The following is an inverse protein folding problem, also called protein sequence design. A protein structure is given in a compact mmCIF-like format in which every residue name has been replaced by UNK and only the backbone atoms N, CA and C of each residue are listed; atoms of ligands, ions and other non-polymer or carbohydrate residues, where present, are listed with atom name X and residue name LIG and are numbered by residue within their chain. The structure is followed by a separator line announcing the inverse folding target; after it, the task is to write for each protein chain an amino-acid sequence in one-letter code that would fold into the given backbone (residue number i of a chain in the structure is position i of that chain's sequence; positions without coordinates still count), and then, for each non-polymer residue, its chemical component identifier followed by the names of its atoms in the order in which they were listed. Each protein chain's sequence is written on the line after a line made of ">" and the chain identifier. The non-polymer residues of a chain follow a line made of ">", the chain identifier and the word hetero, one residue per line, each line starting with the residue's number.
data_IF_663436975060
#
_entry.id   IF_663436975060
#
_cell.length_a   1.000
_cell.length_b   1.000
_cell.length_c   1.000
_cell.angle_alpha   90.00
_cell.angle_beta   90.00
_cell.angle_gamma   90.00
#
_symmetry.space_group_name_H-M   'P 1'
#
loop_
_entity.id
_entity.type
_entity.pdbx_description
1 polymer ?
#
# COMPACT_ATOMS: atom_id res chain seq x y z
N UNK A 1 -58.75 -1.64 -35.54
CA UNK A 1 -59.66 -2.67 -34.99
C UNK A 1 -58.70 -2.37 -33.95
N UNK A 2 -59.98 -2.55 -32.56
CA UNK A 2 -59.66 -2.87 -31.09
C UNK A 2 -58.77 -1.88 -30.20
N UNK A 3 -59.54 -0.94 -30.37
CA UNK A 3 -60.04 0.04 -28.99
C UNK A 3 -61.08 -0.41 -28.24
N UNK A 4 -60.92 -0.91 -27.22
CA UNK A 4 -62.02 -1.67 -26.36
C UNK A 4 -62.14 -2.40 -25.11
N UNK A 5 -62.93 -2.28 -23.89
CA UNK A 5 -62.56 -3.08 -22.62
C UNK A 5 -60.88 -2.82 -21.96
N UNK A 6 -61.07 -2.34 -21.34
CA UNK A 6 -61.46 -1.93 -20.18
C UNK A 6 -60.60 -0.77 -19.23
N UNK A 7 -61.58 0.13 -19.05
CA UNK A 7 -61.98 1.49 -18.36
C UNK A 7 -63.42 1.81 -18.18
N UNK A 8 -63.48 0.77 -16.96
CA UNK A 8 -65.05 1.30 -16.14
C UNK A 8 -64.71 0.01 -14.79
N UNK A 9 -64.24 0.60 -13.67
CA UNK A 9 -64.48 0.20 -12.72
C UNK A 9 -63.31 1.33 -11.39
N UNK A 10 -64.13 2.44 -10.87
CA UNK A 10 -63.92 3.00 -9.39
C UNK A 10 -62.78 3.95 -9.56
N UNK A 11 -63.27 5.22 -9.37
CA UNK A 11 -63.12 6.04 -8.95
C UNK A 11 -63.07 6.22 -7.02
N UNK A 12 -62.54 6.88 -6.26
CA UNK A 12 -62.31 6.64 -4.93
C UNK A 12 -61.80 5.36 -4.09
N UNK A 13 -60.83 5.47 -3.37
CA UNK A 13 -60.39 6.61 -2.73
C UNK A 13 -58.69 5.90 -2.33
N UNK A 14 -57.36 7.24 -1.88
CA UNK A 14 -57.18 7.37 -1.13
C UNK A 14 -55.36 7.95 -1.50
N UNK A 15 -55.63 8.75 -0.43
CA UNK A 15 -54.19 9.45 -0.61
C UNK A 15 -53.23 8.96 -0.19
N UNK A 16 -52.66 8.39 -0.51
CA UNK A 16 -51.33 7.63 -0.20
C UNK A 16 -50.18 8.41 -1.07
N UNK A 17 -49.62 9.60 0.29
CA UNK A 17 -48.47 10.40 0.07
C UNK A 17 -47.53 9.11 -0.14
N UNK A 18 -46.62 8.94 -0.72
CA UNK A 18 -45.62 7.94 -0.90
C UNK A 18 -43.96 8.99 -0.08
N UNK A 19 -43.80 8.84 1.16
CA UNK A 19 -43.09 9.68 2.19
C UNK A 19 -41.98 9.16 1.72
N UNK A 20 -40.63 10.10 0.69
CA UNK A 20 -40.01 9.72 0.48
C UNK A 20 -38.97 9.54 1.69
N UNK A 21 -38.55 8.02 2.07
CA UNK A 21 -37.16 8.79 3.45
C UNK A 21 -36.02 8.27 2.39
N UNK A 22 -35.97 9.35 1.65
CA UNK A 22 -34.45 9.42 1.95
C UNK A 22 -34.04 10.73 2.49
N UNK A 23 -34.24 9.99 4.10
CA UNK A 23 -33.21 10.23 5.27
C UNK A 23 -31.52 10.16 4.58
N UNK A 24 -31.02 10.72 4.12
CA UNK A 24 -29.36 11.24 4.20
C UNK A 24 -29.02 11.08 5.69
N UNK A 25 -28.56 10.10 6.34
CA UNK A 25 -28.27 10.34 7.51
C UNK A 25 -26.75 10.74 7.27
N UNK A 26 -26.86 11.95 7.57
CA UNK A 26 -25.49 12.77 7.44
C UNK A 26 -24.60 12.32 8.63
N UNK A 27 -23.56 11.59 8.69
CA UNK A 27 -22.42 10.71 9.00
C UNK A 27 -21.99 11.57 9.79
N UNK A 28 -22.14 12.09 10.67
CA UNK A 28 -21.07 13.37 11.46
C UNK A 28 -20.01 12.74 11.53
N UNK A 29 -19.11 12.34 11.05
CA UNK A 29 -18.04 11.68 11.37
C UNK A 29 -16.27 12.98 11.02
N UNK A 30 -15.53 12.91 11.78
CA UNK A 30 -14.20 13.87 12.25
C UNK A 30 -13.66 13.97 10.89
N UNK A 31 -13.67 15.40 10.61
CA UNK A 31 -12.50 15.37 8.70
C UNK A 31 -11.35 15.04 8.76
N UNK A 32 -11.05 15.39 10.24
CA UNK A 32 -9.39 15.35 10.57
C UNK A 32 -9.11 15.09 12.23
N UNK A 33 -7.64 14.74 12.73
CA UNK A 33 -7.68 14.58 14.19
C UNK A 33 -6.52 14.38 14.05
N UNK A 34 -5.77 15.21 15.69
CA UNK A 34 -4.27 15.30 15.87
C UNK A 34 -3.94 14.52 16.91
N UNK A 35 -2.80 13.77 16.60
CA UNK A 35 -2.34 12.76 18.08
C UNK A 35 -1.39 12.95 17.82
N UNK A 36 -1.01 12.90 19.09
CA UNK A 36 0.48 13.30 19.89
C UNK A 36 1.14 11.75 20.03
N UNK A 37 2.70 12.01 19.62
CA UNK A 37 3.42 11.48 19.38
C UNK A 37 4.83 11.40 20.53
N UNK A 38 5.43 9.87 20.55
CA UNK A 38 6.86 9.79 21.43
C UNK A 38 7.50 10.67 20.56
N UNK A 39 8.19 11.69 21.48
CA UNK A 39 9.67 11.97 21.00
C UNK A 39 10.56 11.04 20.66
N UNK A 40 11.27 11.15 19.69
CA UNK A 40 12.26 10.26 19.06
C UNK A 40 13.37 10.60 19.49
N UNK A 41 14.48 9.46 20.06
CA UNK A 41 15.50 9.67 20.33
C UNK A 41 16.64 10.00 19.48
N UNK A 42 17.47 11.00 19.56
CA UNK A 42 18.20 12.12 18.98
C UNK A 42 19.91 11.80 19.32
N UNK A 43 20.30 11.25 18.03
CA UNK A 43 21.61 11.70 17.97
C UNK A 43 22.14 12.27 16.64
N UNK A 44 23.27 13.31 17.54
CA UNK A 44 23.78 14.67 16.77
C UNK A 44 22.87 15.55 16.11
N UNK A 45 21.42 15.80 16.12
CA UNK A 45 20.90 16.43 16.11
C UNK A 45 19.92 17.50 17.21
N UNK A 46 19.89 18.87 16.85
CA UNK A 46 19.47 19.66 18.45
C UNK A 46 17.95 19.68 18.58
N UNK A 47 17.15 19.10 17.41
CA UNK A 47 16.11 19.11 17.63
C UNK A 47 15.10 17.89 16.90
N UNK A 48 14.12 17.37 16.97
CA UNK A 48 13.91 16.52 16.23
C UNK A 48 12.45 16.71 15.43
N UNK A 49 11.93 15.58 15.08
CA UNK A 49 10.23 15.90 14.37
C UNK A 49 8.96 16.48 15.15
N UNK A 50 8.37 16.79 14.99
CA UNK A 50 7.35 17.50 15.55
C UNK A 50 6.56 16.41 16.47
N UNK A 51 5.91 16.47 17.54
CA UNK A 51 5.15 15.10 18.49
C UNK A 51 3.39 15.52 17.89
N UNK A 52 3.28 16.22 17.10
CA UNK A 52 1.75 16.38 17.52
C UNK A 52 1.64 16.69 15.85
N UNK A 53 0.83 15.73 15.49
CA UNK A 53 0.61 15.34 14.09
C UNK A 53 -0.82 15.38 13.68
N UNK A 54 -1.33 15.70 12.66
CA UNK A 54 -2.65 15.58 12.50
C UNK A 54 -2.53 15.20 11.10
N UNK A 55 -3.55 14.25 10.87
CA UNK A 55 -4.13 13.18 9.54
C UNK A 55 -5.31 13.65 9.20
N UNK A 56 -5.94 13.31 7.68
CA UNK A 56 -7.01 13.86 7.54
C UNK A 56 -7.74 12.72 7.29
N UNK A 57 -9.55 12.63 7.29
CA UNK A 57 -9.67 11.14 7.29
C UNK A 57 -9.73 10.64 5.91
N UNK A 58 -9.07 10.88 4.54
CA UNK A 58 -8.98 10.13 3.53
C UNK A 58 -7.74 9.53 3.67
N UNK A 59 -6.65 10.38 4.16
CA UNK A 59 -5.70 9.79 4.71
C UNK A 59 -5.33 8.60 5.38
N UNK A 60 -5.97 8.83 6.49
CA UNK A 60 -6.18 7.86 7.17
C UNK A 60 -7.06 6.67 6.81
N UNK A 61 -7.69 6.70 5.98
CA UNK A 61 -8.87 5.55 5.10
C UNK A 61 -7.46 4.63 3.88
N UNK A 62 -6.81 5.92 3.52
CA UNK A 62 -5.99 5.45 2.61
C UNK A 62 -4.96 4.45 3.08
N UNK A 63 -4.42 5.13 4.18
CA UNK A 63 -2.77 3.96 5.03
C UNK A 63 -3.59 3.00 5.28
N UNK A 64 -4.51 2.78 6.29
CA UNK A 64 -5.65 1.77 6.88
C UNK A 64 -5.96 1.21 5.44
N UNK A 65 -6.30 1.37 4.52
CA UNK A 65 -6.77 0.16 2.96
C UNK A 65 -5.60 -0.51 2.72
N UNK A 66 -4.15 0.61 2.37
CA UNK A 66 -2.68 0.03 2.09
C UNK A 66 -2.06 -0.68 3.12
N UNK A 67 -2.12 -0.77 4.57
CA UNK A 67 -1.66 -1.49 5.74
C UNK A 67 -2.06 -2.69 5.52
N UNK A 68 -3.51 -2.91 5.31
CA UNK A 68 -4.91 -4.20 5.50
C UNK A 68 -4.51 -5.10 3.67
N UNK A 69 -4.17 -4.18 2.79
CA UNK A 69 -4.02 -5.00 1.59
C UNK A 69 -2.41 -5.95 1.67
N UNK A 70 -1.65 -4.71 2.19
CA UNK A 70 -0.38 -5.92 2.43
C UNK A 70 -0.61 -6.83 3.25
N UNK A 71 -1.30 -6.76 4.59
CA UNK A 71 -1.44 -7.63 5.41
C UNK A 71 -2.25 -8.69 4.70
N UNK A 72 -3.03 -8.76 3.88
CA UNK A 72 -3.77 -9.80 2.96
C UNK A 72 -2.95 -10.33 1.94
N UNK A 73 -1.99 -9.36 1.22
CA UNK A 73 -0.94 -10.36 0.29
C UNK A 73 -0.32 -10.76 1.00
N UNK A 74 0.35 -10.72 2.15
CA UNK A 74 1.31 -11.77 3.08
C UNK A 74 0.96 -13.17 3.84
N UNK A 75 -0.69 -12.98 4.06
CA UNK A 75 -1.28 -14.00 4.64
C UNK A 75 -1.60 -15.14 3.44
N UNK A 76 -2.25 -14.49 2.34
CA UNK A 76 -2.65 -15.39 0.96
C UNK A 76 -0.93 -16.29 0.87
N UNK A 77 -0.03 -15.44 0.74
CA UNK A 77 1.29 -15.69 0.63
C UNK A 77 1.77 -16.75 1.28
N UNK A 78 1.81 -16.68 2.52
CA UNK A 78 1.69 -17.69 3.95
C UNK A 78 0.98 -18.81 3.32
N UNK A 79 -0.40 -18.79 3.29
CA UNK A 79 -1.15 -19.93 2.73
C UNK A 79 -0.53 -20.57 1.51
N UNK A 80 -0.19 -19.93 0.24
CA UNK A 80 -0.02 -20.48 -1.00
C UNK A 80 1.33 -21.34 -0.82
N UNK A 81 2.06 -20.57 -0.02
CA UNK A 81 3.37 -21.35 0.67
C UNK A 81 3.22 -22.70 1.06
N UNK A 82 2.22 -22.97 2.08
CA UNK A 82 1.61 -23.92 2.85
C UNK A 82 1.18 -25.14 1.93
N UNK A 83 0.51 -24.93 1.26
CA UNK A 83 0.14 -25.46 -0.05
C UNK A 83 1.25 -25.69 -1.17
N UNK A 84 2.43 -25.59 -1.31
CA UNK A 84 3.35 -25.32 -1.54
C UNK A 84 3.61 -25.08 -3.24
N UNK A 85 2.60 -24.19 -3.59
CA UNK A 85 2.27 -23.31 -4.76
C UNK A 85 3.38 -22.37 -4.89
N UNK A 86 3.62 -21.55 -4.03
CA UNK A 86 5.31 -20.72 -3.90
C UNK A 86 5.96 -21.81 -2.77
N UNK A 87 7.63 -21.62 -3.81
CA UNK A 87 8.44 -22.55 -3.45
C UNK A 87 10.04 -21.57 -2.98
N UNK A 88 10.94 -22.11 -2.30
CA UNK A 88 12.29 -21.45 -1.79
C UNK A 88 11.75 -20.75 -1.02
N UNK A 89 12.46 -19.22 -0.90
CA UNK A 89 11.83 -17.99 -0.42
C UNK A 89 10.88 -17.65 -0.26
N UNK A 90 10.22 -17.44 0.91
CA UNK A 90 8.74 -16.76 1.42
C UNK A 90 8.92 -15.71 2.38
N UNK A 91 9.42 -14.42 2.08
CA UNK A 91 10.00 -13.51 3.89
C UNK A 91 8.59 -12.58 3.82
N UNK A 92 7.57 -13.00 4.57
CA UNK A 92 6.29 -12.21 4.94
C UNK A 92 6.68 -10.79 5.59
N UNK A 93 6.11 -9.92 5.08
CA UNK A 93 6.54 -8.37 5.33
C UNK A 93 5.04 -7.87 6.72
N UNK A 94 4.04 -9.33 7.14
CA UNK A 94 3.47 -9.14 8.17
C UNK A 94 3.65 -8.41 9.61
N UNK A 95 3.27 -7.23 10.81
CA UNK A 95 3.47 -6.85 11.49
C UNK A 95 4.94 -5.63 11.34
N UNK A 96 5.08 -5.14 9.90
CA UNK A 96 5.42 -4.20 9.79
C UNK A 96 5.10 -3.17 8.94
N UNK A 97 3.79 -3.79 8.41
CA UNK A 97 2.70 -2.47 7.12
C UNK A 97 3.40 -1.13 7.75
N UNK A 98 3.26 -0.15 8.99
CA UNK A 98 3.06 1.20 9.18
C UNK A 98 4.53 1.27 9.16
N UNK A 99 5.65 0.58 8.90
CA UNK A 99 7.23 1.02 8.51
C UNK A 99 6.85 1.50 6.71
N UNK A 100 6.58 0.51 5.83
CA UNK A 100 6.23 0.79 4.99
C UNK A 100 5.37 1.56 4.30
N UNK A 101 4.06 1.50 4.71
CA UNK A 101 3.07 2.55 3.87
C UNK A 101 3.50 4.10 4.85
N UNK A 102 3.86 4.18 6.14
CA UNK A 102 4.27 5.38 6.82
C UNK A 102 5.58 5.90 6.01
N UNK A 103 6.69 5.75 5.48
CA UNK A 103 7.46 6.19 4.55
C UNK A 103 6.87 6.47 3.47
N UNK A 104 6.31 5.64 2.57
CA UNK A 104 6.07 5.33 0.90
C UNK A 104 4.90 6.83 1.26
N UNK A 105 4.48 7.57 2.30
CA UNK A 105 3.51 8.52 2.59
C UNK A 105 4.44 10.04 2.72
N UNK A 106 5.48 9.96 3.14
CA UNK A 106 6.52 10.56 2.86
C UNK A 106 7.25 11.19 1.39
N UNK A 107 7.12 9.79 1.53
CA UNK A 107 7.86 9.88 -0.40
C UNK A 107 7.85 10.67 -1.48
N UNK A 108 8.26 11.27 -2.41
CA UNK A 108 7.96 12.02 -3.72
C UNK A 108 8.34 11.47 -4.52
N UNK A 109 7.21 11.78 -5.67
CA UNK A 109 7.53 10.85 -6.98
C UNK A 109 9.02 10.72 -7.39
N UNK A 110 9.99 11.23 -7.16
CA UNK A 110 11.26 11.28 -7.40
C UNK A 110 12.10 10.40 -6.51
N UNK A 111 11.65 10.53 -5.50
CA UNK A 111 12.43 9.31 -4.04
C UNK A 111 12.39 8.35 -4.93
N UNK A 112 13.48 7.38 -4.27
CA UNK A 112 14.00 5.91 -4.86
C UNK A 112 13.94 4.90 -3.73
N UNK A 113 13.38 4.08 -4.01
CA UNK A 113 14.02 3.13 -2.22
C UNK A 113 14.80 1.55 -3.03
N UNK A 114 15.59 1.06 -2.03
CA UNK A 114 16.02 -0.19 -1.90
C UNK A 114 15.73 -0.89 -0.79
N UNK A 115 16.01 -2.54 -0.97
CA UNK A 115 15.59 -3.14 0.49
C UNK A 115 16.41 -4.52 0.30
N UNK A 116 16.01 -5.37 1.66
CA UNK A 116 16.68 -6.34 1.68
C UNK A 116 15.47 -7.57 0.86
N UNK A 117 15.54 -8.26 1.62
CA UNK A 117 14.66 -9.69 0.56
C UNK A 117 13.02 -9.73 1.23
N UNK A 118 12.93 -8.72 2.06
CA UNK A 118 11.27 -8.77 2.64
C UNK A 118 10.80 -7.90 2.41
N UNK A 119 10.31 -7.76 0.72
CA UNK A 119 9.69 -6.60 0.27
C UNK A 119 8.13 -6.80 -0.52
N UNK A 120 7.54 -7.53 -0.47
CA UNK A 120 6.21 -8.08 -0.86
C UNK A 120 5.43 -6.65 -0.86
N UNK A 121 5.47 -6.10 0.43
CA UNK A 121 4.57 -4.99 0.98
C UNK A 121 4.81 -3.61 0.21
N UNK A 122 6.48 -3.55 0.00
CA UNK A 122 7.16 -2.55 -0.45
C UNK A 122 6.86 -1.98 -2.46
N UNK A 123 7.18 -3.81 -2.83
CA UNK A 123 6.71 -3.75 -4.10
C UNK A 123 5.31 -3.22 -4.62
N UNK A 124 4.20 -3.68 -3.94
CA UNK A 124 2.60 -2.99 -3.94
C UNK A 124 3.09 -1.75 -3.50
N UNK A 125 3.25 -1.16 -2.90
CA UNK A 125 3.27 0.00 -2.42
C UNK A 125 4.30 1.13 -4.01
N UNK A 126 4.91 0.49 -4.26
CA UNK A 126 5.99 0.45 -5.26
C UNK A 126 5.04 0.02 -7.41
N UNK A 127 3.89 0.48 -7.06
CA UNK A 127 3.55 0.50 -8.11
C UNK A 127 3.19 -0.86 -8.95
N UNK A 128 3.16 -2.07 -8.19
CA UNK A 128 3.00 -2.94 -9.02
C UNK A 128 1.82 -3.70 -7.97
N UNK A 129 1.38 -4.39 -9.23
CA UNK A 129 -0.48 -4.41 -8.75
C UNK A 129 -0.01 -6.35 -7.43
N UNK A 130 -1.14 -6.25 -6.69
CA UNK A 130 -1.50 -7.37 -5.61
C UNK A 130 -1.00 -8.71 -6.81
N UNK A 131 -1.68 -8.63 -7.75
CA UNK A 131 -1.87 -9.89 -8.77
C UNK A 131 -0.70 -10.14 -9.39
N UNK A 132 0.23 -8.85 -9.77
CA UNK A 132 1.85 -8.97 -10.27
C UNK A 132 2.49 -9.49 -8.69
N UNK A 133 2.98 -8.88 -7.80
CA UNK A 133 3.30 -9.25 -7.01
C UNK A 133 2.91 -11.45 -6.05
N UNK A 134 1.75 -11.36 -6.09
CA UNK A 134 1.37 -13.03 -6.53
C UNK A 134 1.45 -13.70 -7.34
N UNK A 135 1.58 -13.13 -8.69
CA UNK A 135 2.45 -14.03 -9.69
C UNK A 135 3.78 -14.43 -9.73
N UNK A 136 4.41 -13.12 -9.39
CA UNK A 136 5.96 -13.53 -9.05
C UNK A 136 6.06 -14.56 -8.48
N UNK A 137 5.62 -14.60 -7.11
CA UNK A 137 5.46 -15.50 -6.03
C UNK A 137 5.22 -16.70 -6.39
N UNK A 138 4.35 -17.11 -6.99
CA UNK A 138 3.93 -18.52 -7.66
C UNK A 138 4.40 -18.71 -8.70
N UNK A 139 5.67 -18.25 -8.99
CA UNK A 139 6.54 -18.07 -10.65
C UNK A 139 6.11 -17.88 -11.80
N UNK A 140 4.71 -16.91 -12.28
CA UNK A 140 4.19 -17.21 -13.05
C UNK A 140 4.27 -16.20 -14.59
N UNK A 141 4.40 -16.44 -15.63
CA UNK A 141 4.50 -15.43 -16.55
C UNK A 141 4.16 -13.87 -16.55
N UNK A 142 2.66 -13.72 -15.48
CA UNK A 142 2.04 -12.41 -15.22
C UNK A 142 2.72 -11.55 -14.10
N UNK A 143 3.68 -12.40 -13.16
CA UNK A 143 4.85 -11.90 -12.44
C UNK A 143 5.55 -10.63 -12.96
N UNK A 144 5.42 -9.88 -12.10
CA UNK A 144 6.29 -7.94 -12.07
C UNK A 144 7.63 -8.51 -12.59
N UNK A 145 8.50 -9.71 -12.54
CA UNK A 145 9.69 -10.31 -13.29
C UNK A 145 9.30 -11.22 -13.87
N UNK A 146 8.25 -11.67 -14.54
CA UNK A 146 7.77 -12.79 -15.23
C UNK A 146 8.18 -14.16 -14.47
N UNK A 147 8.13 -14.03 -13.57
CA UNK A 147 8.54 -15.39 -12.31
C UNK A 147 9.83 -15.81 -12.60
N UNK A 148 10.23 -15.09 -12.86
CA UNK A 148 12.11 -15.23 -12.71
C UNK A 148 12.94 -14.96 -11.71
N UNK A 149 12.35 -14.20 -10.62
CA UNK A 149 12.72 -13.02 -10.04
C UNK A 149 12.52 -14.22 -8.07
N UNK A 150 11.00 -14.58 -8.43
CA UNK A 150 10.32 -15.18 -7.28
C UNK A 150 10.60 -13.60 -6.22
N UNK A 151 9.69 -14.77 -4.61
CA UNK A 151 10.05 -13.46 -3.48
C UNK A 151 10.45 -12.62 -3.20
N UNK A 152 12.56 -12.52 -3.41
CA UNK A 152 13.29 -12.05 -3.14
C UNK A 152 13.89 -10.78 -4.25
N UNK A 153 13.17 -11.04 -5.40
CA UNK A 153 13.56 -10.12 -6.86
C UNK A 153 12.86 -9.41 -7.35
N UNK A 154 11.64 -8.33 -6.90
CA UNK A 154 10.86 -7.57 -7.27
C UNK A 154 11.29 -6.40 -7.74
N UNK A 155 10.87 -5.92 -8.78
CA UNK A 155 11.57 -4.28 -8.74
C UNK A 155 10.35 -3.71 -9.69
N UNK A 156 10.59 -2.48 -9.42
CA UNK A 156 9.21 -1.29 -10.38
C UNK A 156 10.66 -0.23 -10.32
N UNK A 157 9.45 1.15 -11.33
CA UNK A 157 9.72 2.29 -10.85
C UNK A 157 10.50 3.29 -9.81
N UNK A 158 11.84 3.48 -9.99
CA UNK A 158 12.31 4.27 -8.55
C UNK A 158 12.14 3.26 -7.33
N UNK A 159 12.14 1.52 -7.47
CA UNK A 159 12.15 0.19 -6.77
C UNK A 159 13.31 -0.16 -7.00
N UNK A 160 14.20 -0.44 -6.45
CA UNK A 160 15.77 -1.09 -7.07
C UNK A 160 15.51 -2.22 -6.34
N UNK A 161 14.38 -2.67 -5.56
CA UNK A 161 14.40 -4.33 -5.42
C UNK A 161 14.82 -4.50 -4.25
N UNK A 162 14.26 -5.94 -3.89
CA UNK A 162 14.27 -6.63 -3.05
C UNK A 162 15.93 -7.74 -3.37
N UNK A 163 16.84 -7.63 -2.42
CA UNK A 163 18.40 -7.93 -2.16
C UNK A 163 18.73 -9.36 -1.55
N UNK A 164 18.79 -10.21 -2.33
CA UNK A 164 18.72 -11.62 -1.30
C UNK A 164 20.04 -11.77 -0.89
N UNK A 165 21.50 -10.91 -1.00
CA UNK A 165 22.46 -10.78 -0.21
C UNK A 165 22.24 -9.95 0.45
N UNK A 166 22.47 -10.02 2.17
CA UNK A 166 22.56 -9.23 3.46
C UNK A 166 23.55 -8.37 3.25
N UNK A 167 23.23 -6.85 3.76
CA UNK A 167 24.10 -5.45 3.26
C UNK A 167 24.19 -5.00 1.93
N UNK A 168 24.50 -5.90 0.63
CA UNK A 168 24.34 -5.37 -0.58
C UNK A 168 23.39 -4.11 -0.97
N UNK A 169 22.59 -4.24 -0.23
CA UNK A 169 21.39 -2.96 -1.07
C UNK A 169 22.14 -1.44 -0.18
N UNK A 170 22.65 -1.54 0.85
CA UNK A 170 23.07 -0.14 1.58
C UNK A 170 23.98 0.47 0.48
N UNK A 171 25.07 0.13 0.25
CA UNK A 171 26.21 0.61 -0.80
C UNK A 171 25.30 0.82 -2.78
N UNK A 172 24.36 0.34 -2.98
CA UNK A 172 24.09 0.24 -4.26
C UNK A 172 22.94 1.24 -3.87
N UNK A 173 21.83 1.48 -2.43
CA UNK A 173 21.21 2.85 -2.18
C UNK A 173 22.07 4.50 -2.01
N UNK A 174 22.95 3.87 -1.50
CA UNK A 174 24.35 4.89 -1.82
C UNK A 174 25.01 5.36 -3.00
N UNK A 175 24.71 4.46 -3.88
CA UNK A 175 24.86 4.35 -5.33
C UNK A 175 24.07 5.49 -6.17
N UNK A 176 22.33 5.15 -5.93
CA UNK A 176 21.18 5.68 -5.99
C UNK A 176 21.40 6.85 -5.74
N UNK A 177 20.98 7.56 -4.61
CA UNK A 177 21.69 8.64 -3.56
C UNK A 177 22.56 9.55 -4.48
N UNK A 178 23.49 8.91 -4.56
CA UNK A 178 24.83 9.65 -5.86
C UNK A 178 24.50 9.95 -7.10
N UNK A 179 24.38 9.16 -7.33
CA UNK A 179 23.08 9.32 -9.27
C UNK A 179 22.32 10.75 -9.11
N UNK A 180 21.74 11.26 -8.44
CA UNK A 180 20.46 11.98 -8.17
C UNK A 180 21.04 13.25 -7.29
N UNK A 181 22.08 13.44 -6.62
CA UNK A 181 23.15 14.53 -6.88
C UNK A 181 23.70 14.76 -8.06
N UNK A 182 24.29 13.49 -8.59
CA UNK A 182 25.61 14.07 -9.75
C UNK A 182 24.10 14.53 -11.04
N UNK A 183 23.11 13.90 -10.79
CA UNK A 183 22.13 14.52 -12.38
C UNK A 183 21.61 15.71 -11.98
N UNK A 184 21.88 16.30 -10.88
CA UNK A 184 20.94 17.72 -10.18
C UNK A 184 19.70 17.12 -9.80
N UNK A 185 19.39 15.78 -9.49
CA UNK A 185 17.68 15.18 -9.13
C UNK A 185 17.57 15.84 -7.51
N UNK A 186 16.34 16.45 -7.67
CA UNK A 186 16.24 16.67 -6.61
C UNK A 186 15.76 15.69 -5.39
N UNK A 187 16.37 14.51 -5.62
CA UNK A 187 15.51 13.11 -5.51
C UNK A 187 16.47 12.05 -3.98
N UNK A 188 15.52 12.02 -3.21
CA UNK A 188 16.43 10.73 -2.29
C UNK A 188 16.18 9.34 -2.37
N UNK A 189 17.24 8.89 -2.10
CA UNK A 189 17.14 6.94 -1.63
C UNK A 189 17.12 6.49 -0.19
N UNK A 190 16.11 6.48 -0.19
CA UNK A 190 15.47 5.45 1.35
C UNK A 190 16.19 3.87 1.50
N UNK A 191 17.75 4.03 1.69
CA UNK A 191 18.34 2.42 1.88
C UNK A 191 17.82 1.64 3.09
N UNK A 192 17.25 0.77 2.84
CA UNK A 192 16.89 0.21 3.61
C UNK A 192 17.64 -1.75 4.53
N UNK A 193 17.81 -1.70 5.48
CA UNK A 193 18.21 -2.54 6.05
C UNK A 193 17.49 -2.98 7.33
N UNK A 194 17.81 -4.11 7.75
CA UNK A 194 17.53 -4.94 8.96
C UNK A 194 18.70 -4.73 10.23
N UNK A 195 18.14 -4.69 11.04
CA UNK A 195 18.94 -5.02 12.45
C UNK A 195 20.30 -6.15 12.61
N UNK A 196 20.14 -6.93 11.84
CA UNK A 196 20.82 -8.22 11.70
C UNK A 196 22.41 -7.64 10.63
N UNK A 197 21.42 -6.63 9.39
CA UNK A 197 22.55 -6.54 8.13
C UNK A 197 23.31 -5.66 8.72
#
# INVERSE_FOLDING_TARGET
>A
MLNSCVKILLRHTENTRAISFFGSSKKNYATEATFETKPFKLHKLDSGPPTSVTISRDEAIKFYKQMQTIRRIETASGNLYKEKIIRGFCHLYSGQEACAVGMKASMRPNDSIISAYRVHGWTYLMDVSVVGVLSELTGRKSGCARGKGGSMHMYSKNFYGGNGIVGAQVPLGAGVAFANKYLGHDGVCFALYGDGA
#
